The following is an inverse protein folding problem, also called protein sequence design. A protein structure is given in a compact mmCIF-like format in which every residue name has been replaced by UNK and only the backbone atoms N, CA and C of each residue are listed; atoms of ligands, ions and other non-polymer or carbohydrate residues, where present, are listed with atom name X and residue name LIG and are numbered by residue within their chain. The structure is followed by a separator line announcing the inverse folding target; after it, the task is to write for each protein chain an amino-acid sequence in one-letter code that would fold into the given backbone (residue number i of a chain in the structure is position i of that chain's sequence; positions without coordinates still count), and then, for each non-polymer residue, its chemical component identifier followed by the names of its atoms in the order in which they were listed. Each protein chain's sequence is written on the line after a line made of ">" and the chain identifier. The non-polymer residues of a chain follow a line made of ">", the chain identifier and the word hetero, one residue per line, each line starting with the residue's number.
data_IF_839789437393
#
_entry.id   IF_839789437393
#
_cell.length_a   1.000
_cell.length_b   1.000
_cell.length_c   1.000
_cell.angle_alpha   90.00
_cell.angle_beta   90.00
_cell.angle_gamma   90.00
#
_symmetry.space_group_name_H-M   'P 1'
#
loop_
_entity.id
_entity.type
_entity.pdbx_description
1 polymer ?
#
# COMPACT_ATOMS: atom_id res chain seq x y z
N UNK A 1 8.90 -2.64 -25.09
CA UNK A 1 7.83 -3.18 -23.88
C UNK A 1 6.80 -1.63 -23.40
N UNK A 2 7.30 -0.70 -23.23
CA UNK A 2 6.97 0.72 -22.89
C UNK A 2 5.04 0.86 -23.29
N UNK A 3 4.80 0.40 -24.74
CA UNK A 3 4.01 0.43 -25.25
C UNK A 3 2.94 -0.59 -26.06
N UNK A 4 3.83 -1.57 -25.55
CA UNK A 4 2.99 -2.57 -25.78
C UNK A 4 1.71 -3.36 -25.22
N UNK A 5 0.98 -2.73 -24.49
CA UNK A 5 -0.17 -2.74 -23.30
C UNK A 5 -1.08 -2.30 -23.98
N UNK A 6 -0.77 -0.94 -24.86
CA UNK A 6 -1.50 -0.03 -25.79
C UNK A 6 -2.36 -0.55 -27.10
N UNK A 7 -3.68 -1.05 -26.91
CA UNK A 7 -4.13 -2.01 -28.20
C UNK A 7 -5.14 -0.67 -28.74
N UNK A 8 -5.14 0.34 -28.24
CA UNK A 8 -6.36 1.28 -28.95
C UNK A 8 -5.49 2.43 -29.82
N UNK A 9 -5.48 2.57 -31.13
CA UNK A 9 -5.12 3.55 -32.01
C UNK A 9 -4.60 4.94 -31.41
N UNK A 10 -5.82 5.94 -30.99
CA UNK A 10 -6.11 7.11 -29.95
C UNK A 10 -4.93 7.20 -28.97
N UNK A 11 -5.06 6.24 -27.76
CA UNK A 11 -4.02 6.13 -26.94
C UNK A 11 -2.75 6.03 -27.36
N UNK A 12 -2.45 5.14 -28.57
CA UNK A 12 -1.18 4.85 -28.90
C UNK A 12 -0.10 6.51 -29.71
N UNK A 13 -1.43 7.16 -30.09
CA UNK A 13 -0.79 8.10 -30.84
C UNK A 13 -0.80 8.96 -29.99
N UNK A 14 -1.37 9.21 -28.87
CA UNK A 14 -1.08 10.15 -27.75
C UNK A 14 -0.04 10.25 -26.54
N UNK A 15 0.24 8.94 -26.66
CA UNK A 15 0.88 8.23 -25.72
C UNK A 15 0.74 8.69 -24.21
N UNK A 16 -0.19 8.79 -23.66
CA UNK A 16 -1.10 8.63 -22.60
C UNK A 16 -0.89 7.52 -21.26
N UNK A 17 -0.79 6.47 -21.66
CA UNK A 17 0.09 5.30 -21.25
C UNK A 17 1.01 4.42 -21.22
N UNK A 18 1.88 5.83 -21.69
CA UNK A 18 3.29 5.35 -22.15
C UNK A 18 4.02 4.77 -20.48
N UNK A 19 4.30 3.29 -20.41
CA UNK A 19 4.55 3.22 -19.41
C UNK A 19 6.76 2.95 -19.15
N UNK A 20 6.83 3.73 -17.75
CA UNK A 20 8.44 4.23 -17.61
C UNK A 20 8.53 3.42 -16.02
N UNK A 21 9.26 2.93 -15.83
CA UNK A 21 10.21 2.64 -14.66
C UNK A 21 10.20 3.56 -13.33
N UNK A 22 9.72 3.78 -12.17
CA UNK A 22 9.52 4.56 -11.48
C UNK A 22 10.91 5.31 -11.71
N UNK A 23 11.46 6.83 -11.31
CA UNK A 23 12.41 7.98 -11.43
C UNK A 23 12.70 7.89 -9.82
N UNK A 24 13.44 7.55 -8.84
CA UNK A 24 13.47 7.92 -7.43
C UNK A 24 14.99 8.31 -7.29
N UNK A 25 15.77 8.05 -8.73
CA UNK A 25 17.71 8.52 -8.43
C UNK A 25 17.74 9.70 -8.16
N UNK A 26 18.63 10.22 -7.41
CA UNK A 26 19.34 11.68 -7.61
C UNK A 26 20.16 11.18 -8.69
N UNK A 27 20.52 12.46 -9.56
CA UNK A 27 21.64 12.16 -10.91
C UNK A 27 22.66 11.33 -10.09
N UNK A 28 23.53 10.48 -10.83
CA UNK A 28 24.56 10.08 -10.71
C UNK A 28 24.54 8.61 -9.85
N UNK A 29 23.62 8.35 -9.52
CA UNK A 29 23.03 6.82 -8.88
C UNK A 29 22.59 5.94 -9.87
N UNK A 30 23.55 4.68 -10.16
CA UNK A 30 22.74 3.44 -10.98
C UNK A 30 23.51 2.50 -10.01
N UNK A 31 22.43 1.43 -9.51
CA UNK A 31 21.62 0.16 -10.65
C UNK A 31 20.09 0.98 -10.58
N UNK A 32 19.11 0.20 -11.08
CA UNK A 32 17.99 0.34 -11.62
C UNK A 32 17.04 0.16 -9.51
N UNK A 33 16.74 1.12 -8.68
CA UNK A 33 16.00 0.61 -7.54
C UNK A 33 15.20 -0.33 -7.56
N UNK A 34 14.50 -0.64 -8.67
CA UNK A 34 13.55 -1.32 -8.79
C UNK A 34 13.22 -2.86 -9.40
N UNK A 35 14.12 -3.30 -9.66
CA UNK A 35 14.82 -4.30 -10.52
C UNK A 35 14.73 -5.39 -9.26
N UNK A 36 14.42 -6.14 -8.53
CA UNK A 36 14.66 -6.97 -7.65
C UNK A 36 13.96 -8.67 -8.01
N UNK A 37 15.40 -9.30 -7.32
CA UNK A 37 15.00 -10.45 -7.45
C UNK A 37 13.88 -10.95 -5.80
N UNK A 38 12.84 -11.54 -5.74
CA UNK A 38 12.04 -11.73 -4.48
C UNK A 38 11.66 -13.17 -4.57
N UNK A 39 11.78 -13.88 -3.43
CA UNK A 39 10.64 -14.83 -3.04
C UNK A 39 9.53 -14.45 -2.62
N UNK A 40 8.15 -14.98 -3.62
CA UNK A 40 6.78 -14.49 -2.64
C UNK A 40 6.25 -15.43 -3.65
N UNK A 41 4.59 -15.91 -2.95
CA UNK A 41 3.43 -16.49 -3.52
C UNK A 41 3.06 -15.30 -4.60
N UNK A 42 2.98 -15.46 -5.60
CA UNK A 42 2.48 -14.77 -6.86
C UNK A 42 0.59 -14.98 -6.71
N UNK A 43 0.05 -13.88 -7.47
CA UNK A 43 -1.41 -13.70 -7.33
C UNK A 43 -1.95 -15.18 -8.00
N UNK A 44 -2.66 -15.72 -7.64
CA UNK A 44 -3.35 -17.38 -8.24
C UNK A 44 -2.66 -18.36 -7.59
N UNK A 45 -1.54 -18.30 -7.61
CA UNK A 45 -0.39 -19.44 -7.18
C UNK A 45 -0.29 -20.12 -6.05
N UNK A 46 -0.40 -21.18 -5.45
CA UNK A 46 -0.55 -21.68 -4.39
C UNK A 46 1.21 -21.97 -3.69
N UNK A 47 2.34 -21.83 -4.50
CA UNK A 47 3.41 -21.73 -3.60
C UNK A 47 4.19 -20.56 -4.13
N UNK A 48 5.35 -20.62 -3.00
CA UNK A 48 6.21 -19.61 -2.85
C UNK A 48 7.22 -19.56 -4.65
N UNK A 49 7.40 -18.71 -4.94
CA UNK A 49 8.69 -18.71 -5.97
C UNK A 49 9.48 -17.34 -6.19
N UNK A 50 10.64 -18.20 -6.12
CA UNK A 50 12.08 -17.06 -7.06
C UNK A 50 11.74 -16.38 -8.38
N UNK A 51 11.71 -14.59 -8.15
CA UNK A 51 11.02 -14.02 -8.98
C UNK A 51 12.17 -12.56 -9.11
N UNK A 52 11.95 -12.63 -10.70
CA UNK A 52 12.48 -11.30 -10.99
C UNK A 52 11.50 -9.76 -11.10
N UNK A 53 11.65 -9.02 -10.22
CA UNK A 53 10.08 -7.98 -10.33
C UNK A 53 10.46 -6.60 -10.70
N UNK A 54 9.63 -6.14 -11.51
CA UNK A 54 9.72 -4.56 -11.90
C UNK A 54 8.66 -3.89 -12.01
N UNK A 55 8.35 -2.89 -10.99
CA UNK A 55 7.14 -1.90 -10.94
C UNK A 55 7.38 -1.46 -12.47
N UNK A 56 5.77 -0.55 -12.82
CA UNK A 56 6.16 0.54 -13.70
C UNK A 56 4.71 1.53 -13.30
N UNK A 57 5.08 3.02 -13.99
CA UNK A 57 3.91 3.97 -13.55
C UNK A 57 4.14 4.71 -14.89
N UNK A 58 2.76 4.90 -15.63
CA UNK A 58 2.67 5.78 -16.81
C UNK A 58 3.59 6.89 -16.63
N UNK A 59 4.04 6.94 -17.73
CA UNK A 59 4.78 8.68 -18.21
C UNK A 59 3.81 9.97 -17.78
N UNK A 60 4.49 10.73 -17.01
CA UNK A 60 3.76 11.74 -16.37
C UNK A 60 3.04 11.59 -15.36
N UNK A 61 3.18 10.58 -14.59
CA UNK A 61 1.66 10.01 -13.62
C UNK A 61 2.72 9.38 -12.78
N UNK A 62 2.42 9.79 -11.25
CA UNK A 62 3.60 9.17 -10.21
C UNK A 62 2.43 7.99 -9.68
N UNK A 63 1.40 7.51 -9.74
CA UNK A 63 0.55 6.26 -9.51
C UNK A 63 1.23 5.13 -10.28
N UNK A 64 1.39 3.93 -9.72
CA UNK A 64 1.53 2.37 -10.22
C UNK A 64 0.28 1.95 -11.04
N UNK A 65 0.99 1.63 -12.40
CA UNK A 65 0.19 1.10 -13.26
C UNK A 65 0.35 -0.57 -13.15
N UNK A 66 1.57 -1.21 -13.31
CA UNK A 66 1.72 -2.29 -13.37
C UNK A 66 2.98 -3.06 -12.59
N UNK A 67 3.26 -3.93 -12.46
CA UNK A 67 4.49 -5.08 -12.33
C UNK A 67 4.62 -5.90 -13.47
N UNK A 68 5.65 -6.28 -13.45
CA UNK A 68 6.29 -7.47 -14.44
C UNK A 68 7.03 -8.25 -13.46
N UNK A 69 6.84 -9.40 -13.36
CA UNK A 69 7.49 -10.48 -13.17
C UNK A 69 7.97 -11.33 -14.25
N UNK A 70 9.24 -11.81 -14.06
CA UNK A 70 10.47 -13.02 -14.35
C UNK A 70 10.12 -14.33 -13.51
N UNK A 71 9.53 -15.41 -14.20
CA UNK A 71 9.71 -16.57 -12.90
C UNK A 71 11.11 -17.23 -12.83
N UNK A 72 11.61 -17.61 -12.33
CA UNK A 72 12.80 -18.28 -11.96
C UNK A 72 12.82 -19.45 -11.23
N UNK A 73 11.90 -20.28 -11.06
CA UNK A 73 11.63 -21.60 -10.76
C UNK A 73 10.85 -22.56 -11.56
N UNK A 74 11.20 -23.74 -11.48
CA UNK A 74 10.94 -25.21 -11.99
C UNK A 74 9.89 -24.78 -13.23
N UNK A 75 8.81 -25.61 -13.58
CA UNK A 75 7.86 -25.23 -15.24
C UNK A 75 7.62 -23.71 -15.46
N UNK A 76 8.04 -23.12 -14.76
CA UNK A 76 7.84 -21.63 -15.33
C UNK A 76 8.83 -21.01 -15.31
N UNK A 77 10.17 -21.58 -15.13
CA UNK A 77 11.34 -20.81 -15.75
C UNK A 77 11.14 -20.01 -16.97
N UNK A 78 11.46 -18.62 -16.72
CA UNK A 78 11.94 -17.37 -18.08
C UNK A 78 10.68 -16.96 -18.64
N UNK A 79 9.20 -17.85 -17.71
CA UNK A 79 7.91 -16.99 -18.21
C UNK A 79 7.76 -15.55 -17.84
N UNK A 80 7.34 -14.82 -18.01
CA UNK A 80 7.40 -13.06 -18.01
C UNK A 80 5.67 -13.01 -17.64
N UNK A 81 4.99 -12.45 -16.90
CA UNK A 81 3.78 -12.23 -16.30
C UNK A 81 3.70 -10.88 -15.64
N UNK A 82 2.51 -10.37 -16.33
CA UNK A 82 2.21 -8.78 -16.20
C UNK A 82 0.94 -8.68 -15.24
N UNK A 83 0.75 -7.54 -14.46
CA UNK A 83 -0.01 -7.74 -13.59
C UNK A 83 -0.62 -6.30 -13.82
N UNK A 84 -1.42 -5.95 -14.32
CA UNK A 84 -2.05 -4.22 -14.05
C UNK A 84 -3.21 -4.33 -13.34
N UNK A 85 -3.15 -2.81 -12.58
CA UNK A 85 -3.72 -2.46 -11.84
C UNK A 85 -5.01 -1.44 -12.22
N UNK A 86 -6.47 -1.87 -11.82
CA UNK A 86 -7.46 -1.32 -12.33
C UNK A 86 -7.22 0.52 -12.82
N UNK A 87 -7.30 1.16 -13.44
CA UNK A 87 -6.93 2.39 -13.91
C UNK A 87 -8.11 3.12 -13.17
N UNK A 88 -8.65 2.77 -12.25
CA UNK A 88 -9.86 3.60 -11.12
C UNK A 88 -8.99 3.73 -9.97
N UNK A 89 -8.24 2.44 -9.84
CA UNK A 89 -7.65 2.47 -8.61
C UNK A 89 -6.20 3.86 -8.04
N UNK A 90 -6.53 3.89 -7.22
CA UNK A 90 -5.42 5.61 -6.42
C UNK A 90 -4.37 4.36 -5.89
N UNK A 91 -3.63 3.92 -6.54
CA UNK A 91 -2.65 3.35 -6.14
C UNK A 91 -0.94 4.22 -6.18
N UNK A 92 -0.65 4.42 -4.93
CA UNK A 92 0.36 5.44 -5.00
C UNK A 92 1.47 4.59 -5.80
N UNK A 93 2.49 5.99 -6.41
CA UNK A 93 3.90 5.51 -6.66
C UNK A 93 4.96 5.46 -6.00
N UNK A 94 6.01 4.99 -5.53
CA UNK A 94 7.27 4.83 -5.09
C UNK A 94 7.35 6.80 -5.21
N UNK A 95 7.27 7.70 -5.69
CA UNK A 95 7.84 8.95 -5.41
C UNK A 95 6.54 9.41 -4.37
N UNK A 96 5.66 9.04 -4.57
CA UNK A 96 4.87 9.49 -3.88
C UNK A 96 5.19 9.28 -2.15
N UNK A 97 5.40 8.09 -2.05
CA UNK A 97 5.48 7.67 -0.68
C UNK A 97 6.40 7.67 -0.44
N UNK A 98 7.88 7.94 -1.15
CA UNK A 98 8.81 8.70 -0.25
C UNK A 98 8.68 10.08 0.21
N UNK A 99 8.19 10.76 -0.94
CA UNK A 99 7.41 12.15 -0.25
C UNK A 99 6.73 12.08 0.83
N UNK A 100 5.64 11.47 1.15
CA UNK A 100 5.05 11.34 2.44
C UNK A 100 5.72 10.80 3.60
N UNK A 101 7.11 9.66 3.38
CA UNK A 101 8.16 9.39 4.25
C UNK A 101 8.59 10.49 4.89
N UNK A 102 9.67 11.53 3.88
CA UNK A 102 9.66 12.71 3.99
C UNK A 102 9.15 13.61 4.54
N UNK A 103 7.56 13.69 4.78
CA UNK A 103 7.24 15.07 5.30
C UNK A 103 6.68 14.69 6.44
N UNK A 104 6.80 13.13 6.87
CA UNK A 104 6.19 12.73 8.04
C UNK A 104 7.11 12.76 9.22
N UNK A 105 6.68 14.16 10.21
CA UNK A 105 6.89 14.74 11.25
C UNK A 105 8.11 13.99 12.20
N UNK A 106 7.53 13.20 12.26
CA UNK A 106 8.20 11.71 13.18
C UNK A 106 9.38 11.20 12.84
N UNK A 107 9.30 10.85 11.62
CA UNK A 107 10.20 10.58 10.45
C UNK A 107 11.64 11.26 10.51
N UNK A 108 10.94 12.69 9.87
CA UNK A 108 11.60 13.20 9.74
C UNK A 108 12.64 13.55 10.94
N UNK A 109 12.29 14.06 12.35
CA UNK A 109 12.70 14.47 13.32
C UNK A 109 13.60 13.24 13.83
N UNK A 110 13.22 11.97 13.83
CA UNK A 110 14.16 11.20 13.82
C UNK A 110 15.77 11.45 13.25
N UNK A 111 15.21 11.29 11.77
CA UNK A 111 16.72 11.33 10.80
C UNK A 111 17.26 12.32 11.03
N UNK A 112 16.97 13.35 11.56
CA UNK A 112 17.59 14.54 11.58
C UNK A 112 18.32 14.82 13.17
N UNK A 113 18.21 13.75 13.99
CA UNK A 113 18.74 13.24 15.11
C UNK A 113 19.88 12.45 15.07
N UNK A 114 19.14 11.43 14.26
CA UNK A 114 20.52 10.04 13.62
C UNK A 114 21.76 11.03 12.94
N UNK A 115 21.32 11.48 11.82
CA UNK A 115 22.36 12.32 10.84
C UNK A 115 22.67 13.48 10.99
N UNK A 116 23.95 13.12 12.35
CA UNK A 116 24.27 14.48 13.01
C UNK A 116 25.80 14.18 13.11
N UNK A 117 26.61 15.20 13.64
CA UNK A 117 28.44 15.06 13.50
C UNK A 117 28.37 13.94 14.41
N UNK A 118 29.02 12.79 13.54
CA UNK A 118 29.91 11.42 13.87
C UNK A 118 28.89 9.82 13.95
N UNK A 119 27.49 10.44 13.19
CA UNK A 119 27.28 9.39 12.65
C UNK A 119 25.65 9.75 11.33
N UNK A 120 25.69 9.11 10.94
CA UNK A 120 25.24 8.96 8.97
C UNK A 120 23.66 8.16 9.38
N UNK A 121 22.87 8.74 8.50
CA UNK A 121 21.65 7.74 8.03
C UNK A 121 21.31 7.28 6.50
N UNK A 122 22.05 6.07 6.76
CA UNK A 122 21.47 5.42 5.23
C UNK A 122 19.83 5.21 5.19
N UNK A 123 19.52 5.94 3.92
CA UNK A 123 18.07 5.31 3.61
C UNK A 123 18.37 4.01 2.78
N UNK A 124 17.89 2.98 3.03
CA UNK A 124 18.26 1.91 2.25
C UNK A 124 16.87 1.99 0.86
N UNK A 125 16.73 1.29 -0.12
CA UNK A 125 16.42 1.14 -1.11
C UNK A 125 14.27 0.66 -1.15
N UNK A 126 13.27 1.75 -1.25
CA UNK A 126 12.13 1.60 -1.08
C UNK A 126 11.64 0.11 -1.63
N UNK A 127 11.24 -0.46 -1.06
CA UNK A 127 10.38 -1.94 -1.43
C UNK A 127 9.53 -1.64 -1.85
N UNK A 128 8.51 -2.04 -2.92
CA UNK A 128 7.18 -2.05 -3.19
C UNK A 128 6.40 -3.19 -3.10
N UNK A 129 5.88 -3.89 -2.36
CA UNK A 129 5.36 -5.41 -2.29
C UNK A 129 4.08 -5.31 -2.45
N UNK A 130 3.63 -6.10 -3.93
CA UNK A 130 2.10 -6.35 -3.94
C UNK A 130 1.56 -7.33 -2.91
N UNK A 131 0.51 -7.15 -2.00
CA UNK A 131 -0.32 -8.49 -1.65
C UNK A 131 -1.95 -7.83 -2.23
N UNK A 132 -2.01 -9.11 -2.23
CA UNK A 132 -3.92 -9.42 -3.69
C UNK A 132 -3.41 -8.36 -4.47
N UNK A 133 -4.62 -6.95 -4.23
CA UNK A 133 -4.81 -6.12 -4.59
C UNK A 133 -4.49 -4.67 -4.19
N UNK A 134 -3.52 -4.70 -3.02
CA UNK A 134 -2.85 -3.83 -2.75
C UNK A 134 -1.33 -3.99 -2.53
N UNK A 135 -0.80 -2.74 -1.86
CA UNK A 135 0.73 -2.84 -1.97
C UNK A 135 1.04 -2.14 -0.27
N UNK A 136 2.24 -2.79 -0.35
CA UNK A 136 2.97 -2.33 1.14
C UNK A 136 4.17 -1.92 0.27
N UNK A 137 4.57 -0.97 1.25
CA UNK A 137 6.00 -0.43 0.94
C UNK A 137 6.81 -0.24 2.24
N UNK A 138 8.21 -0.75 1.89
CA UNK A 138 9.19 -0.84 2.76
C UNK A 138 10.29 -0.17 2.66
N UNK A 139 10.82 0.25 3.92
CA UNK A 139 11.95 0.91 3.61
C UNK A 139 12.92 0.63 5.02
N UNK A 140 13.93 0.58 4.85
CA UNK A 140 14.93 0.22 6.31
C UNK A 140 15.85 1.43 6.24
N UNK A 141 15.64 1.72 7.28
CA UNK A 141 16.93 2.77 7.45
C UNK A 141 17.94 2.38 8.70
N UNK A 142 19.17 2.75 8.06
CA UNK A 142 20.77 2.41 8.63
C UNK A 142 21.03 3.25 9.03
N UNK A 143 22.12 2.84 10.43
CA UNK A 143 22.37 3.91 10.77
C UNK A 143 24.32 3.60 10.70
N UNK A 144 24.84 4.34 10.53
CA UNK A 144 26.68 4.26 10.78
C UNK A 144 27.35 5.50 11.48
N UNK A 145 28.65 4.67 11.93
CA UNK A 145 29.26 5.89 12.63
C UNK A 145 29.98 6.24 11.96
N UNK A 146 30.63 7.97 11.91
CA UNK A 146 31.93 8.37 11.53
C UNK A 146 33.21 7.33 11.71
N UNK A 147 33.66 7.12 10.31
CA UNK A 147 35.10 5.89 10.73
C UNK A 147 34.60 4.33 10.72
N UNK A 148 33.08 3.95 10.96
CA UNK A 148 32.48 2.91 11.05
C UNK A 148 32.47 2.59 9.24
N UNK A 149 32.39 1.36 9.10
CA UNK A 149 32.66 0.59 7.87
C UNK A 149 30.86 0.05 7.82
N UNK A 150 30.44 -0.76 8.79
CA UNK A 150 29.37 -1.42 8.51
C UNK A 150 28.28 -1.22 9.14
N UNK A 151 27.21 -0.37 8.36
CA UNK A 151 26.15 0.32 8.68
C UNK A 151 24.86 -0.86 9.68
N UNK A 152 24.29 -0.80 10.19
CA UNK A 152 23.58 -1.22 11.22
C UNK A 152 21.93 -0.74 11.36
N UNK A 153 20.80 -1.62 10.63
CA UNK A 153 19.86 -1.27 10.74
C UNK A 153 19.18 -1.49 11.45
N UNK A 154 18.15 0.52 12.01
CA UNK A 154 18.01 0.58 13.24
C UNK A 154 16.10 0.26 13.67
N UNK A 155 15.55 1.03 11.96
CA UNK A 155 14.32 1.47 11.70
C UNK A 155 13.86 0.37 11.00
N UNK A 156 12.73 0.32 10.53
CA UNK A 156 11.92 -0.01 9.36
C UNK A 156 10.98 0.99 9.42
N UNK A 157 10.46 2.08 8.22
CA UNK A 157 9.10 2.33 7.91
C UNK A 157 8.75 1.71 6.82
N UNK A 158 7.25 1.64 7.18
CA UNK A 158 5.99 0.73 6.60
C UNK A 158 5.33 1.46 6.17
N UNK A 159 4.92 1.76 4.68
CA UNK A 159 3.94 2.23 4.01
C UNK A 159 2.25 1.45 3.57
N UNK A 160 1.41 2.06 3.59
CA UNK A 160 0.05 1.80 3.20
C UNK A 160 -0.92 2.79 2.77
N UNK A 161 -1.20 2.90 1.10
CA UNK A 161 -2.22 3.88 1.15
C UNK A 161 -1.68 5.42 1.85
N UNK A 162 -2.61 5.87 2.62
CA UNK A 162 -1.76 7.51 3.46
C UNK A 162 -1.42 7.09 4.72
N UNK A 163 -1.07 5.66 5.54
CA UNK A 163 -0.38 5.60 6.55
C UNK A 163 1.43 5.21 6.16
N UNK A 164 1.73 5.87 7.36
CA UNK A 164 3.02 5.52 7.16
C UNK A 164 3.93 5.40 8.81
N UNK A 165 4.62 4.81 8.83
CA UNK A 165 4.87 4.31 10.29
C UNK A 165 6.43 3.97 10.44
N UNK A 166 7.24 4.00 11.58
CA UNK A 166 8.57 3.97 11.31
C UNK A 166 8.86 3.12 12.75
N UNK A 167 8.90 2.06 12.92
CA UNK A 167 9.50 1.40 14.36
C UNK A 167 10.84 0.36 13.91
N UNK A 168 11.27 -0.65 15.11
CA UNK A 168 12.00 -1.09 15.09
C UNK A 168 12.76 -2.18 14.53
N UNK A 169 11.11 -3.00 14.15
CA UNK A 169 11.00 -4.19 13.22
C UNK A 169 10.10 -4.02 12.27
N UNK A 170 9.77 -5.04 11.22
CA UNK A 170 8.61 -5.25 10.29
C UNK A 170 7.51 -5.21 10.71
N UNK A 171 7.61 -6.36 11.86
CA UNK A 171 6.40 -6.63 12.26
C UNK A 171 5.47 -5.67 13.09
N UNK A 172 6.19 -5.21 13.88
CA UNK A 172 5.86 -4.10 14.72
C UNK A 172 4.91 -2.71 13.70
N UNK A 173 5.74 -2.86 12.69
CA UNK A 173 5.64 -2.00 11.76
C UNK A 173 4.16 -1.94 11.28
N UNK A 174 4.08 -3.57 10.54
CA UNK A 174 3.01 -4.13 10.22
C UNK A 174 2.00 -3.84 11.46
N UNK A 175 2.70 -4.45 12.86
CA UNK A 175 1.40 -4.51 13.88
C UNK A 175 0.61 -3.22 13.81
N UNK A 176 1.52 -1.74 13.76
CA UNK A 176 0.95 -0.18 13.87
C UNK A 176 -0.01 -0.10 12.57
N UNK A 177 0.24 -0.53 11.52
CA UNK A 177 0.02 -0.10 10.40
C UNK A 177 -1.71 -0.76 9.98
N UNK A 178 -1.67 -1.92 10.51
CA UNK A 178 -3.00 -2.60 10.65
C UNK A 178 -3.87 -3.29 11.79
N UNK A 179 -2.90 -3.21 12.78
CA UNK A 179 -3.51 -3.76 14.31
C UNK A 179 -4.03 -2.67 15.00
N UNK A 180 -3.60 -1.20 14.88
CA UNK A 180 -4.77 -0.33 15.35
C UNK A 180 -5.82 -0.40 14.62
N UNK A 181 -7.28 -0.47 15.14
CA UNK A 181 -8.39 0.03 14.84
C UNK A 181 -8.11 1.16 13.19
N UNK A 182 -8.82 0.49 12.31
CA UNK A 182 -9.52 1.24 11.09
C UNK A 182 -9.69 2.85 11.41
N UNK A 183 -8.66 4.03 11.45
CA UNK A 183 -9.32 5.04 11.68
C UNK A 183 -10.46 5.54 11.26
N UNK A 184 -11.45 5.92 11.69
CA UNK A 184 -12.12 6.80 10.55
C UNK A 184 -11.42 7.73 9.95
N UNK A 185 -11.40 7.81 8.60
CA UNK A 185 -10.72 9.38 7.88
C UNK A 185 -10.96 10.26 8.19
N UNK A 186 -9.84 10.88 9.28
CA UNK A 186 -10.22 12.23 9.95
C UNK A 186 -10.70 13.52 8.79
N UNK A 187 -11.89 13.89 8.83
CA UNK A 187 -13.02 13.86 8.29
C UNK A 187 -12.42 15.52 8.26
N UNK A 188 -11.52 16.68 7.05
CA UNK A 188 -11.35 17.59 6.68
C UNK A 188 -12.70 18.65 6.90
N UNK A 189 -12.29 19.40 7.89
CA UNK A 189 -13.15 20.41 8.37
C UNK A 189 -13.58 20.91 6.81
N UNK A 190 -14.60 21.11 5.93
CA UNK A 190 -15.51 21.72 5.27
C UNK A 190 -16.45 22.41 5.81
N UNK A 191 -16.80 23.28 5.70
CA UNK A 191 -17.96 24.06 6.54
C UNK A 191 -19.41 23.36 6.52
N UNK A 192 -20.18 23.68 7.44
CA UNK A 192 -21.11 23.46 7.73
C UNK A 192 -22.39 24.05 6.52
N UNK A 193 -22.92 22.82 5.80
CA UNK A 193 -24.41 22.80 4.49
C UNK A 193 -25.06 21.67 5.31
N UNK A 194 -26.20 22.36 5.29
CA UNK A 194 -27.59 21.89 5.25
C UNK A 194 -27.29 20.09 5.56
N UNK A 195 -27.74 19.43 6.51
CA UNK A 195 -28.18 18.24 6.44
C UNK A 195 -29.43 17.50 5.73
N UNK A 196 -29.11 16.70 5.18
CA UNK A 196 -30.12 15.88 4.76
C UNK A 196 -30.74 14.46 5.53
N UNK A 197 -31.77 14.87 5.92
CA UNK A 197 -31.86 13.50 6.56
C UNK A 197 -32.10 11.97 6.24
N UNK A 198 -31.44 11.68 5.23
CA UNK A 198 -30.96 10.30 4.51
C UNK A 198 -29.46 10.38 4.85
N UNK A 199 -28.28 11.17 5.27
CA UNK A 199 -27.22 10.88 5.17
C UNK A 199 -26.86 10.39 7.02
N UNK A 200 -27.79 11.04 8.00
CA UNK A 200 -27.21 10.53 9.02
C UNK A 200 -27.60 9.06 9.23
N UNK A 201 -29.02 8.72 8.53
CA UNK A 201 -29.63 7.15 8.59
C UNK A 201 -28.34 6.47 7.94
N UNK A 202 -27.59 6.76 6.84
CA UNK A 202 -26.39 6.28 6.45
C UNK A 202 -25.18 5.98 7.16
N UNK A 203 -24.75 6.70 8.09
CA UNK A 203 -24.07 7.19 8.98
C UNK A 203 -24.03 5.96 9.90
N UNK A 204 -25.15 6.03 10.59
CA UNK A 204 -25.60 5.31 11.63
C UNK A 204 -25.62 3.33 11.34
N UNK A 205 -25.76 3.24 10.34
CA UNK A 205 -25.83 2.16 9.90
C UNK A 205 -24.27 1.46 9.42
N UNK A 206 -23.70 2.83 8.97
CA UNK A 206 -22.14 2.00 9.04
C UNK A 206 -21.33 2.22 10.07
N UNK A 207 -21.77 2.53 11.51
CA UNK A 207 -21.50 3.10 12.63
C UNK A 207 -21.62 1.37 13.33
N UNK A 208 -23.04 0.97 13.15
CA UNK A 208 -23.43 -0.35 13.69
C UNK A 208 -22.93 -1.50 13.02
N UNK A 209 -22.46 -1.24 11.39
CA UNK A 209 -21.68 -2.33 11.11
C UNK A 209 -20.50 -2.61 11.68
N UNK A 210 -19.85 -1.44 11.76
CA UNK A 210 -18.25 -1.53 12.29
C UNK A 210 -18.57 -1.97 13.88
N UNK A 211 -19.44 -2.21 14.93
CA UNK A 211 -19.58 -2.62 16.23
C UNK A 211 -19.82 -3.67 15.75
N UNK A 212 -20.53 -4.21 15.30
CA UNK A 212 -20.70 -5.89 14.83
C UNK A 212 -19.47 -6.59 14.63
N UNK A 213 -18.81 -5.73 13.37
CA UNK A 213 -17.32 -6.63 12.89
C UNK A 213 -16.57 -6.87 14.30
N UNK A 214 -16.61 -5.99 15.01
CA UNK A 214 -15.54 -5.72 15.74
C UNK A 214 -15.74 -6.85 16.80
N UNK A 215 -17.44 -7.38 17.40
CA UNK A 215 -18.03 -7.93 18.07
C UNK A 215 -17.80 -9.11 17.50
N UNK A 216 -17.62 -9.78 15.95
CA UNK A 216 -17.07 -11.10 15.74
C UNK A 216 -16.02 -11.00 15.25
N UNK A 217 -14.99 -10.38 15.34
CA UNK A 217 -13.49 -10.30 15.31
C UNK A 217 -13.39 -10.55 17.14
N UNK A 218 -14.06 -10.28 17.88
CA UNK A 218 -13.46 -10.71 19.43
C UNK A 218 -14.28 -11.91 19.83
N UNK A 219 -15.23 -12.51 19.09
CA UNK A 219 -15.63 -13.88 19.47
C UNK A 219 -14.96 -14.53 18.69
N UNK A 220 -14.32 -14.60 16.98
CA UNK A 220 -13.39 -15.56 16.72
C UNK A 220 -12.62 -15.35 17.72
N UNK A 221 -11.70 -14.51 18.15
CA UNK A 221 -10.50 -14.61 19.33
C UNK A 221 -10.69 -15.53 20.65
N UNK A 222 -11.72 -15.24 20.59
CA UNK A 222 -12.24 -16.21 22.17
C UNK A 222 -12.84 -17.11 21.67
N UNK A 223 -12.85 -18.37 20.41
CA UNK A 223 -13.08 -19.40 20.12
C UNK A 223 -14.58 -19.53 20.05
N UNK A 224 -15.19 -18.38 20.18
CA UNK A 224 -17.63 -18.65 20.26
C UNK A 224 -17.34 -18.59 19.18
N UNK A 225 -17.41 -19.66 18.35
CA UNK A 225 -18.24 -19.80 16.78
C UNK A 225 -19.17 -19.33 16.68
N UNK A 226 -20.27 -19.69 17.79
CA UNK A 226 -21.66 -19.17 17.56
C UNK A 226 -22.01 -17.79 17.55
N UNK A 227 -21.27 -17.39 18.61
CA UNK A 227 -21.34 -15.71 18.67
C UNK A 227 -20.74 -15.16 17.15
N UNK A 228 -19.59 -15.39 17.01
CA UNK A 228 -19.33 -15.09 15.36
C UNK A 228 -20.38 -15.40 14.57
N UNK A 229 -21.07 -16.12 13.75
CA UNK A 229 -21.87 -16.14 13.03
C UNK A 229 -22.90 -15.42 13.48
N UNK A 230 -23.42 -15.37 14.43
CA UNK A 230 -24.65 -14.60 14.65
C UNK A 230 -24.41 -13.05 14.45
N UNK A 231 -22.80 -12.89 14.85
CA UNK A 231 -22.28 -11.50 14.81
C UNK A 231 -22.26 -11.31 13.36
N UNK A 232 -22.02 -12.22 12.47
CA UNK A 232 -21.54 -11.94 11.17
C UNK A 232 -22.96 -11.82 10.42
N UNK A 233 -24.38 -12.38 10.75
CA UNK A 233 -25.17 -12.29 9.97
C UNK A 233 -26.08 -10.73 10.01
N UNK A 234 -25.58 -10.72 11.15
CA UNK A 234 -26.34 -9.37 11.55
C UNK A 234 -25.49 -8.09 10.94
N UNK A 235 -24.11 -8.28 10.95
CA UNK A 235 -23.40 -7.75 9.88
C UNK A 235 -24.17 -7.17 8.57
N UNK A 236 -24.50 -8.51 7.78
CA UNK A 236 -24.97 -8.87 6.61
C UNK A 236 -26.08 -8.01 6.39
N UNK A 237 -26.95 -8.13 7.50
CA UNK A 237 -28.37 -7.41 7.17
C UNK A 237 -28.10 -5.92 7.04
N UNK A 238 -27.10 -5.47 8.13
CA UNK A 238 -26.96 -4.21 8.47
C UNK A 238 -26.66 -3.45 7.49
N UNK A 239 -25.49 -4.15 6.43
CA UNK A 239 -25.10 -4.09 5.17
C UNK A 239 -25.55 -3.78 4.20
N UNK A 240 -26.74 -4.94 3.99
CA UNK A 240 -28.03 -4.55 2.87
C UNK A 240 -28.62 -3.39 3.05
N UNK A 241 -29.04 -3.25 4.56
CA UNK A 241 -29.65 -1.71 4.90
C UNK A 241 -28.88 -0.72 4.31
N UNK A 242 -27.61 -0.60 4.53
CA UNK A 242 -26.85 0.72 4.26
C UNK A 242 -26.96 0.90 2.67
N UNK A 243 -26.68 -0.35 2.03
CA UNK A 243 -26.62 -0.32 0.37
C UNK A 243 -27.80 0.05 0.06
N UNK A 244 -29.21 -0.07 0.70
CA UNK A 244 -30.72 -0.12 -0.01
C UNK A 244 -30.50 1.52 0.56
N UNK A 245 -30.33 2.21 1.33
CA UNK A 245 -30.16 3.83 1.69
C UNK A 245 -29.29 4.72 0.58
N UNK A 246 -28.11 3.51 0.10
CA UNK A 246 -27.15 4.71 -0.54
C UNK A 246 -27.55 4.20 -2.19
N UNK A 247 -28.54 2.89 -2.66
CA UNK A 247 -28.85 2.80 -3.83
C UNK A 247 -30.02 3.23 -4.11
N UNK A 248 -31.07 3.69 -3.25
CA UNK A 248 -32.48 4.24 -3.43
C UNK A 248 -32.15 5.72 -4.07
N UNK A 249 -31.39 6.16 -4.75
CA UNK A 249 -31.16 7.39 -5.12
C UNK A 249 -30.49 7.32 -6.56
N UNK A 250 -31.40 7.54 -7.07
CA UNK A 250 -31.76 7.50 -9.06
C UNK A 250 -33.23 8.42 -9.22
N UNK A 251 -32.68 9.19 -9.91
CA UNK A 251 -33.25 9.50 -10.97
C UNK A 251 -32.86 9.31 -12.14
#
# INVERSE_FOLDING_TARGET
>A
YATYHMSEPEIFYHQEDQWQKPVLSRPGERPDPFLRHIVMRLPEERQAEFILMVPFTPRGKDNLASWMVARNDGEHYGRLVLYRFPKQSLVYGPTQIVNRINQDTDISRQVSLWDQRGSEVIRGHLLVIPIEESLIYVQPLYLRAEGGRIPEMKRVVVAHQNRVVMEETLEAGLARLFGGAVEPAAAAAAPTGAARPGTEHAADLARQAAELYQRAVAAQRGGDWARYGEELSRLGDVLRQLQAVLGGRAP
#
